data_IF_898096360969
#
_entry.id   IF_898096360969
#
_cell.length_a   1.000
_cell.length_b   1.000
_cell.length_c   1.000
_cell.angle_alpha   90.00
_cell.angle_beta   90.00
_cell.angle_gamma   90.00
#
_symmetry.space_group_name_H-M   'P 1'
#
loop_
_entity.id
_entity.type
_entity.pdbx_description
1 polymer ?
#
# COMPACT_ATOMS: atom_id res chain seq x y z
N UNK A 1 9.70 15.85 8.83
CA UNK A 1 9.26 15.91 7.59
C UNK A 1 8.64 15.38 7.06
N UNK A 2 7.20 15.91 5.90
CA UNK A 2 6.35 14.06 5.74
C UNK A 2 7.35 13.93 4.57
N UNK A 3 7.64 12.84 4.34
CA UNK A 3 8.91 12.69 3.29
C UNK A 3 8.05 12.08 2.03
N UNK A 4 6.69 11.55 2.41
CA UNK A 4 5.24 10.74 1.81
C UNK A 4 4.71 11.82 1.28
N UNK A 5 4.44 13.03 1.41
CA UNK A 5 3.68 14.30 1.45
C UNK A 5 3.56 14.16 -0.57
N UNK A 6 4.72 14.26 -1.47
CA UNK A 6 4.60 14.69 -2.56
C UNK A 6 6.07 14.88 -3.40
N UNK A 7 6.95 14.22 -4.18
CA UNK A 7 7.86 14.04 -4.99
C UNK A 7 8.69 15.17 -4.21
N UNK A 8 8.27 16.71 -4.42
CA UNK A 8 9.50 17.07 -3.88
C UNK A 8 9.86 17.21 -2.45
N UNK A 9 8.79 16.66 -1.54
CA UNK A 9 9.56 16.42 -0.07
C UNK A 9 10.06 15.18 -0.04
N UNK A 10 9.50 14.18 -0.68
CA UNK A 10 10.79 13.06 -0.88
C UNK A 10 12.30 13.52 -1.15
N UNK A 11 12.32 14.05 -2.36
CA UNK A 11 13.81 14.67 -3.15
C UNK A 11 14.26 15.36 -1.85
N UNK A 12 13.47 16.23 -1.06
CA UNK A 12 14.26 17.15 0.13
C UNK A 12 15.01 16.22 0.90
N UNK A 13 13.91 15.16 1.75
CA UNK A 13 14.22 14.50 2.64
C UNK A 13 15.48 13.87 2.46
N UNK A 14 16.00 13.08 0.98
CA UNK A 14 16.94 11.99 0.50
C UNK A 14 18.07 13.20 0.67
N UNK A 15 18.18 14.58 -0.18
CA UNK A 15 19.12 15.93 0.27
C UNK A 15 19.36 16.00 1.63
N UNK A 16 18.51 16.03 2.35
CA UNK A 16 18.71 16.69 3.91
C UNK A 16 19.55 15.64 4.37
N UNK A 17 18.84 13.94 4.50
CA UNK A 17 19.43 12.45 5.23
C UNK A 17 20.02 12.10 4.44
N UNK A 18 21.28 12.02 4.33
CA UNK A 18 22.00 11.22 3.00
C UNK A 18 22.81 10.16 4.20
N UNK A 19 21.92 9.08 3.58
CA UNK A 19 22.15 7.70 4.18
C UNK A 19 20.95 7.35 5.93
N UNK A 20 20.27 8.35 5.48
CA UNK A 20 18.86 7.65 6.65
C UNK A 20 18.22 6.90 5.94
N UNK A 21 17.88 5.92 6.32
CA UNK A 21 16.68 4.84 5.33
C UNK A 21 15.12 5.45 5.86
N UNK A 22 14.00 5.67 4.78
CA UNK A 22 12.92 5.80 4.88
C UNK A 22 12.08 4.82 5.32
N UNK A 23 12.12 3.51 4.73
CA UNK A 23 11.72 2.43 5.20
C UNK A 23 12.24 1.38 5.67
N UNK A 24 11.69 0.40 6.39
CA UNK A 24 12.21 -0.69 6.72
C UNK A 24 12.77 -1.87 5.65
N UNK A 25 13.12 -2.69 6.40
CA UNK A 25 13.97 -3.39 5.12
C UNK A 25 12.52 -3.82 4.17
N UNK A 26 13.65 -3.64 2.65
CA UNK A 26 12.20 -3.57 1.92
C UNK A 26 12.88 -4.15 0.71
N UNK A 27 12.17 -4.51 -0.64
CA UNK A 27 12.76 -4.30 -1.68
C UNK A 27 12.70 -3.38 -2.57
N UNK A 28 12.83 -3.42 -3.70
CA UNK A 28 13.16 -2.08 -4.54
C UNK A 28 11.72 -1.62 -5.32
N UNK A 29 10.94 -2.95 -5.46
CA UNK A 29 9.69 -2.95 -5.92
C UNK A 29 8.72 -2.41 -4.83
N UNK A 30 8.78 -2.59 -3.67
CA UNK A 30 8.05 -2.20 -2.65
C UNK A 30 8.08 -1.00 -2.21
N UNK A 31 9.19 -0.72 -2.06
CA UNK A 31 9.51 0.79 -1.92
C UNK A 31 9.36 1.53 -3.42
N UNK A 32 9.62 0.93 -4.09
CA UNK A 32 9.43 1.79 -5.72
C UNK A 32 7.63 2.32 -5.50
N UNK A 33 6.96 0.71 -5.73
CA UNK A 33 5.59 1.27 -6.52
C UNK A 33 4.93 1.22 -5.51
N UNK A 34 5.00 1.41 -3.77
CA UNK A 34 4.11 2.33 -2.87
C UNK A 34 4.81 3.71 -2.89
N UNK A 35 5.81 4.25 -3.23
CA UNK A 35 6.29 5.55 -3.56
C UNK A 35 5.39 6.20 -4.69
N UNK A 36 5.74 5.36 -6.11
CA UNK A 36 4.41 5.43 -7.14
C UNK A 36 3.19 6.49 -6.69
N UNK A 37 2.57 4.91 -6.25
CA UNK A 37 1.30 5.20 -5.84
C UNK A 37 0.98 6.15 -5.12
N UNK A 38 1.87 6.50 -4.10
CA UNK A 38 1.58 7.43 -2.93
C UNK A 38 1.45 9.06 -3.69
N UNK A 39 2.81 9.03 -4.81
CA UNK A 39 2.58 10.61 -5.78
C UNK A 39 2.19 10.40 -7.32
N UNK A 40 1.30 9.00 -7.00
CA UNK A 40 0.72 8.98 -8.65
C UNK A 40 0.00 10.03 -9.28
N UNK A 41 -0.98 10.98 -8.46
CA UNK A 41 -1.06 11.78 -8.50
C UNK A 41 -0.91 13.11 -9.22
N UNK A 42 0.16 13.64 -8.37
CA UNK A 42 1.71 14.88 -8.55
C UNK A 42 2.38 14.48 -9.85
N UNK A 43 2.66 13.41 -10.12
CA UNK A 43 3.02 12.55 -11.13
C UNK A 43 2.41 12.92 -12.21
N UNK A 44 0.56 12.82 -12.82
CA UNK A 44 0.08 13.07 -13.82
C UNK A 44 0.06 14.15 -14.11
N UNK A 45 -0.26 14.23 -15.67
CA UNK A 45 -0.48 15.35 -16.25
C UNK A 45 -1.92 15.86 -16.42
N UNK A 46 -2.07 16.77 -16.61
CA UNK A 46 -3.64 17.63 -16.81
C UNK A 46 -4.33 16.47 -18.24
N UNK A 47 -3.43 15.87 -18.61
CA UNK A 47 -4.26 14.90 -20.11
C UNK A 47 -4.43 13.62 -19.08
N UNK A 48 -4.70 12.94 -18.31
CA UNK A 48 -3.79 11.62 -17.94
C UNK A 48 -2.82 10.81 -17.97
N UNK A 49 -2.05 11.29 -18.70
CA UNK A 49 -0.55 10.60 -19.11
C UNK A 49 0.93 11.34 -17.85
N UNK A 50 1.81 10.80 -17.79
CA UNK A 50 2.55 11.11 -17.33
C UNK A 50 3.28 12.15 -17.08
N UNK A 51 4.23 12.81 -16.19
CA UNK A 51 5.36 14.18 -16.54
C UNK A 51 6.60 13.33 -16.56
N UNK A 52 7.09 13.35 -17.56
CA UNK A 52 8.80 12.81 -17.58
C UNK A 52 9.58 13.32 -17.21
N UNK A 53 9.45 14.61 -16.44
CA UNK A 53 10.11 15.92 -16.05
C UNK A 53 9.92 15.02 -14.25
N UNK A 54 9.10 15.25 -14.39
CA UNK A 54 8.86 14.62 -12.72
C UNK A 54 9.26 13.39 -12.43
N UNK A 55 8.57 12.21 -13.32
CA UNK A 55 8.99 11.05 -13.33
C UNK A 55 10.48 10.48 -12.97
N UNK A 56 11.10 11.15 -14.38
CA UNK A 56 13.09 11.35 -13.99
C UNK A 56 13.45 11.54 -12.71
N UNK A 57 12.67 12.51 -12.11
CA UNK A 57 13.75 12.60 -10.66
C UNK A 57 13.08 11.74 -9.71
N UNK A 58 11.47 11.47 -9.76
CA UNK A 58 11.34 10.46 -9.05
C UNK A 58 12.04 9.01 -9.13
N UNK A 59 12.77 8.78 -10.24
CA UNK A 59 13.32 7.30 -10.82
C UNK A 59 14.63 7.62 -10.15
N UNK A 60 15.11 8.94 -10.38
CA UNK A 60 16.62 8.93 -9.50
C UNK A 60 16.61 8.81 -8.31
N UNK A 61 15.44 9.61 -7.22
CA UNK A 61 15.42 9.43 -6.10
C UNK A 61 15.22 7.98 -5.70
N UNK A 62 14.08 7.15 -6.36
CA UNK A 62 14.03 5.92 -5.87
C UNK A 62 15.17 5.01 -5.70
N UNK A 63 16.07 5.34 -7.26
CA UNK A 63 17.42 4.72 -6.83
C UNK A 63 17.91 4.89 -5.88
N UNK A 64 18.53 6.61 -5.49
CA UNK A 64 19.17 6.64 -4.60
C UNK A 64 18.34 5.97 -3.30
N UNK A 65 17.25 5.72 -2.83
CA UNK A 65 16.07 5.52 -1.95
C UNK A 65 17.03 3.90 -2.08
N UNK A 66 16.98 3.15 -3.02
CA UNK A 66 17.33 1.73 -3.11
C UNK A 66 18.39 1.40 -2.66
N UNK A 67 19.66 2.49 -2.69
CA UNK A 67 20.82 2.15 -2.60
C UNK A 67 20.91 2.44 -0.88
N UNK A 68 20.50 3.29 -0.68
CA UNK A 68 20.85 3.70 0.81
C UNK A 68 20.29 2.83 1.52
N UNK A 69 19.15 2.00 1.41
CA UNK A 69 18.69 1.00 1.94
C UNK A 69 18.94 -0.29 1.80
N UNK A 70 19.70 -0.46 0.72
CA UNK A 70 20.79 -1.70 0.32
C UNK A 70 20.06 -3.02 -0.20
N UNK A 71 18.37 -2.57 -0.86
CA UNK A 71 17.46 -3.24 -1.47
C UNK A 71 18.56 -4.66 -2.38
N UNK A 72 19.27 -4.48 -2.74
CA UNK A 72 20.20 -5.82 -3.72
C UNK A 72 20.21 -7.22 -2.71
N UNK A 73 21.27 -6.40 -1.61
CA UNK A 73 21.19 -7.38 -0.56
C UNK A 73 20.24 -8.27 0.33
N UNK A 74 19.49 -7.18 0.60
CA UNK A 74 17.97 -7.68 0.87
C UNK A 74 17.37 -9.26 0.08
N UNK A 75 17.25 -8.70 -1.17
CA UNK A 75 16.85 -9.57 -2.42
C UNK A 75 17.68 -10.44 -2.54
N UNK A 76 18.83 -10.39 -2.46
CA UNK A 76 19.84 -11.64 -2.42
C UNK A 76 19.25 -12.29 -1.15
N UNK A 77 19.60 -12.04 -0.23
CA UNK A 77 19.41 -12.79 0.96
C UNK A 77 18.42 -13.10 1.30
N UNK A 78 17.87 -12.90 0.63
CA UNK A 78 16.43 -13.42 1.19
C UNK A 78 15.97 -14.13 -0.09
N UNK A 79 16.66 -14.33 -0.94
CA UNK A 79 15.91 -15.48 -2.55
C UNK A 79 14.65 -15.04 -3.25
N UNK A 80 14.90 -13.64 -3.15
CA UNK A 80 13.75 -12.96 -3.77
C UNK A 80 14.01 -12.67 -5.45
N UNK A 81 12.84 -12.99 -5.62
CA UNK A 81 13.38 -13.09 -7.54
C UNK A 81 11.96 -11.90 -7.77
N UNK A 82 12.37 -11.13 -9.12
CA UNK A 82 11.90 -9.82 -9.66
C UNK A 82 10.02 -10.67 -9.55
N UNK A 83 9.31 -9.50 -9.51
CA UNK A 83 7.60 -9.85 -9.41
C UNK A 83 7.16 -10.36 -8.73
N UNK A 84 7.61 -10.46 -7.26
CA UNK A 84 7.31 -10.12 -5.96
C UNK A 84 6.34 -9.02 -5.89
N UNK A 85 6.09 -8.22 -6.27
CA UNK A 85 5.09 -7.31 -6.09
C UNK A 85 3.92 -7.36 -6.97
N UNK A 86 3.93 -8.30 -8.09
CA UNK A 86 2.51 -8.72 -8.77
C UNK A 86 2.11 -9.68 -8.15
N UNK A 87 2.36 -10.51 -7.53
CA UNK A 87 1.72 -11.82 -6.18
C UNK A 87 0.98 -10.86 -5.36
N UNK A 88 1.49 -9.89 -4.55
CA UNK A 88 0.81 -8.90 -3.58
C UNK A 88 -0.39 -8.31 -4.50
N UNK A 89 -1.36 -8.73 -3.22
CA UNK A 89 -3.22 -8.08 -3.69
C UNK A 89 -3.25 -6.83 -3.32
N UNK A 90 -1.93 -5.83 -2.08
CA UNK A 90 -1.82 -4.91 -1.88
C UNK A 90 -1.32 -3.81 -3.06
N UNK A 91 -1.64 -2.47 -2.89
CA UNK A 91 -0.88 -1.76 -3.67
C UNK A 91 -0.51 -0.72 -2.82
N UNK A 92 -0.17 -0.58 -1.65
CA UNK A 92 0.51 -0.01 -0.57
C UNK A 92 1.18 -1.19 0.34
N UNK A 93 2.58 -1.10 0.29
CA UNK A 93 3.27 -2.32 0.99
C UNK A 93 4.97 -1.57 1.07
N UNK A 94 5.27 -0.98 2.01
CA UNK A 94 6.89 -0.25 2.05
C UNK A 94 7.46 -1.20 2.77
N UNK A 95 7.38 -2.51 2.94
CA UNK A 95 8.15 -3.34 3.17
C UNK A 95 8.36 -4.71 4.49
N UNK A 96 8.87 -5.25 4.88
CA UNK A 96 8.79 -6.75 5.57
C UNK A 96 7.92 -6.34 6.92
N UNK A 97 8.06 -5.07 7.30
CA UNK A 97 7.45 -4.46 8.58
C UNK A 97 8.64 -5.20 9.75
N UNK A 98 9.73 -4.33 9.98
CA UNK A 98 10.87 -4.73 10.73
C UNK A 98 10.61 -3.53 11.51
N UNK A 99 11.40 -3.33 12.82
CA UNK A 99 11.77 -2.43 13.81
C UNK A 99 12.37 -1.27 12.89
N UNK A 100 12.45 -0.29 12.96
CA UNK A 100 13.08 0.93 13.06
C UNK A 100 13.68 1.55 12.13
N UNK A 101 12.73 2.00 11.24
CA UNK A 101 12.89 3.45 10.07
C UNK A 101 11.39 4.19 10.10
N UNK A 102 11.51 5.36 9.57
CA UNK A 102 11.06 6.30 9.64
C UNK A 102 9.34 6.69 9.07
N UNK A 103 9.11 6.08 8.34
CA UNK A 103 8.34 5.79 7.71
C UNK A 103 7.35 4.22 7.33
N UNK A 104 6.08 3.81 7.92
CA UNK A 104 5.38 2.61 7.22
C UNK A 104 4.46 2.78 6.71
N UNK A 105 4.22 2.57 5.53
CA UNK A 105 2.98 2.77 4.49
C UNK A 105 2.77 1.18 4.59
N UNK A 106 0.96 1.06 4.84
CA UNK A 106 0.37 -0.32 4.57
C UNK A 106 -1.07 -0.29 3.93
N UNK A 107 -1.24 -1.23 3.04
CA UNK A 107 -2.92 -1.24 3.32
C UNK A 107 -3.74 -2.56 4.17
N UNK A 108 -4.21 -1.85 4.55
CA UNK A 108 -5.34 -2.59 6.19
C UNK A 108 -6.43 -3.02 4.61
N UNK A 109 -6.72 -4.28 4.71
CA UNK A 109 -7.60 -4.86 3.77
C UNK A 109 -8.82 -6.05 4.99
N UNK A 110 -9.38 -5.76 6.28
CA UNK A 110 -9.80 -6.20 6.85
C UNK A 110 -9.19 -5.88 8.30
N UNK A 111 -10.14 -6.24 9.12
CA UNK A 111 -9.77 -5.77 10.74
C UNK A 111 -8.35 -6.69 11.02
N UNK A 112 -8.25 -7.83 10.90
CA UNK A 112 -7.32 -8.68 10.49
C UNK A 112 -5.96 -8.28 10.27
N UNK A 113 -5.66 -7.07 9.27
CA UNK A 113 -4.72 -6.78 8.45
C UNK A 113 -4.24 -5.98 9.24
N UNK A 114 -4.73 -5.09 10.61
CA UNK A 114 -5.03 -4.37 11.40
C UNK A 114 -4.09 -4.67 12.54
N UNK A 115 -3.87 -6.38 13.12
CA UNK A 115 -2.89 -6.51 14.43
C UNK A 115 -1.40 -6.02 14.01
N UNK A 116 -1.14 -6.66 13.16
CA UNK A 116 0.74 -6.70 13.02
C UNK A 116 0.80 -5.14 13.16
N UNK A 117 0.69 -4.21 11.92
CA UNK A 117 0.84 -2.74 11.86
C UNK A 117 0.21 -1.80 13.59
N UNK A 118 -0.76 -2.42 14.05
CA UNK A 118 -1.03 -2.24 15.07
C UNK A 118 -0.31 -1.94 16.24
N UNK A 119 0.20 -3.89 16.49
CA UNK A 119 0.94 -3.93 17.38
C UNK A 119 2.42 -3.13 17.28
N UNK A 120 3.26 -3.22 16.11
CA UNK A 120 4.64 -2.40 15.98
C UNK A 120 4.10 -1.02 16.46
N UNK A 121 2.77 -0.52 15.54
CA UNK A 121 2.59 1.35 16.37
C UNK A 121 2.66 1.47 18.06
N UNK A 122 2.39 0.52 18.65
CA UNK A 122 1.83 0.78 20.61
C UNK A 122 3.31 0.49 20.59
N UNK A 123 4.08 -0.57 19.96
CA UNK A 123 5.49 -0.82 20.71
C UNK A 123 6.59 0.49 20.50
N UNK A 124 5.82 0.92 19.09
CA UNK A 124 7.01 2.05 18.92
C UNK A 124 6.73 3.96 19.48
N UNK A 125 5.15 3.87 19.99
CA UNK A 125 4.56 4.86 20.21
C UNK A 125 4.18 5.54 19.55
N UNK A 126 4.01 5.09 18.06
CA UNK A 126 3.58 5.73 17.33
C UNK A 126 2.15 5.78 17.07
N UNK A 127 1.22 6.40 16.42
CA UNK A 127 -0.04 6.97 15.69
C UNK A 127 -0.11 6.74 14.22
N UNK A 128 -0.87 5.45 14.10
CA UNK A 128 -1.35 5.45 12.76
C UNK A 128 -1.98 6.27 12.08
N UNK A 129 -2.29 7.13 10.84
CA UNK A 129 -3.08 7.56 10.19
C UNK A 129 -3.03 7.70 8.72
N UNK A 130 -3.78 7.99 8.01
CA UNK A 130 -4.20 8.06 6.72
C UNK A 130 -3.44 8.60 5.81
N UNK A 131 -3.22 7.53 4.93
CA UNK A 131 -1.88 8.00 3.68
C UNK A 131 -3.14 8.99 2.99
N UNK A 132 -2.85 10.34 2.94
CA UNK A 132 -3.88 11.74 1.73
C UNK A 132 -5.25 10.85 1.75
N UNK A 133 -5.79 10.48 2.51
CA UNK A 133 -7.02 10.30 2.78
C UNK A 133 -7.61 9.10 1.61
N UNK A 134 -6.83 8.30 1.34
CA UNK A 134 -6.85 7.19 0.56
C UNK A 134 -7.23 5.80 0.73
N UNK A 135 -8.82 5.51 0.06
CA UNK A 135 -8.81 4.10 0.21
C UNK A 135 -8.85 3.47 -0.96
N UNK A 136 -8.85 1.90 -0.52
CA UNK A 136 -8.70 1.18 -2.08
C UNK A 136 -9.73 0.38 -2.14
N UNK A 137 -10.88 1.08 -3.20
CA UNK A 137 -11.95 0.05 -3.23
C UNK A 137 -11.41 -1.89 -4.12
N UNK A 138 -12.13 -2.32 -2.79
CA UNK A 138 -11.61 -4.24 -3.21
C UNK A 138 -13.15 -4.62 -3.87
N UNK A 139 -14.37 -4.67 -3.70
CA UNK A 139 -15.26 -5.21 -4.19
C UNK A 139 -16.54 -4.22 -5.02
N UNK A 140 -16.03 -4.40 -6.41
CA UNK A 140 -17.55 -3.74 -7.59
C UNK A 140 -18.25 -4.39 -7.58
N UNK A 141 -19.52 -4.07 -7.18
CA UNK A 141 -21.11 -4.61 -7.76
C UNK A 141 -21.72 -3.74 -8.96
N UNK A 142 -21.85 -4.09 -9.69
CA UNK A 142 -22.58 -3.00 -10.73
C UNK A 142 -23.59 -4.35 -11.77
N UNK A 143 -24.94 -3.42 -11.77
CA UNK A 143 -26.40 -3.98 -12.21
C UNK A 143 -25.75 -3.44 -14.03
N UNK A 144 -26.04 -4.81 -14.93
CA UNK A 144 -26.21 -4.50 -15.92
C UNK A 144 -27.20 -4.07 -16.65
N UNK A 145 -26.88 -2.36 -17.16
CA UNK A 145 -28.46 -1.55 -18.08
C UNK A 145 -28.99 -2.72 -18.80
N UNK A 146 -28.42 -3.46 -19.60
CA UNK A 146 -28.92 -4.21 -20.47
C UNK A 146 -29.71 -5.78 -19.98
N UNK A 147 -29.50 -5.85 -18.73
CA UNK A 147 -30.15 -7.60 -18.01
C UNK A 147 -31.49 -7.18 -18.15
N UNK A 148 -31.85 -7.96 -18.23
CA UNK A 148 -33.86 -8.60 -18.33
C UNK A 148 -34.06 -8.91 -17.16
N UNK A 149 -33.30 -8.69 -15.98
CA UNK A 149 -33.31 -8.97 -14.59
C UNK A 149 -33.12 -7.99 -13.48
N UNK A 150 -33.46 -7.10 -13.84
CA UNK A 150 -32.94 -5.55 -13.38
C UNK A 150 -33.15 -6.13 -11.80
N UNK A 151 -34.59 -6.28 -11.31
CA UNK A 151 -34.95 -6.29 -10.18
C UNK A 151 -34.51 -7.42 -9.39
N UNK A 152 -34.02 -8.84 -9.67
CA UNK A 152 -33.51 -9.73 -8.95
C UNK A 152 -31.65 -9.26 -8.93
N UNK A 153 -31.16 -8.59 -9.54
CA UNK A 153 -29.68 -8.56 -9.73
C UNK A 153 -29.82 -7.33 -8.73
N UNK A 154 -30.83 -6.20 -8.04
CA UNK A 154 -30.63 -5.40 -7.25
C UNK A 154 -30.95 -5.86 -5.89
N UNK A 155 -32.24 -7.71 -6.36
CA UNK A 155 -31.75 -7.99 -5.13
C UNK A 155 -30.69 -8.55 -4.04
N UNK A 156 -29.94 -9.68 -5.87
CA UNK A 156 -28.71 -9.55 -4.90
C UNK A 156 -27.69 -8.57 -4.36
N UNK A 157 -27.45 -7.38 -5.01
CA UNK A 157 -26.67 -6.62 -4.62
C UNK A 157 -27.18 -5.87 -3.51
N UNK A 158 -28.01 -5.76 -3.03
CA UNK A 158 -28.67 -5.94 -1.33
C UNK A 158 -28.27 -6.76 -0.61
N UNK A 159 -28.30 -7.82 -0.83
CA UNK A 159 -27.51 -9.03 0.03
C UNK A 159 -26.41 -8.70 0.29
N UNK A 160 -25.42 -8.01 -0.75
CA UNK A 160 -23.48 -7.77 -0.03
C UNK A 160 -23.92 -6.62 1.19
N UNK A 161 -24.87 -6.02 1.38
CA UNK A 161 -25.13 -4.89 2.07
C UNK A 161 -25.58 -5.31 3.66
N UNK A 162 -26.28 -6.67 3.38
CA UNK A 162 -26.62 -7.52 4.81
C UNK A 162 -25.71 -7.68 5.90
N UNK A 163 -26.04 -6.94 6.93
CA UNK A 163 -25.17 -7.24 8.23
C UNK A 163 -24.47 -8.44 8.85
N UNK A 164 -25.12 -9.90 8.16
CA UNK A 164 -24.57 -11.06 8.30
C UNK A 164 -23.94 -11.25 7.13
N UNK A 165 -23.23 -10.14 6.09
CA UNK A 165 -22.08 -10.12 5.27
C UNK A 165 -20.90 -9.47 5.65
N UNK A 166 -21.47 -8.58 6.05
CA UNK A 166 -20.37 -7.44 5.68
C UNK A 166 -19.81 -7.33 7.87
N UNK A 167 -20.46 -8.22 8.32
CA UNK A 167 -20.17 -7.98 9.92
C UNK A 167 -18.54 -9.28 9.92
N UNK A 168 -18.71 -10.32 9.14
CA UNK A 168 -17.30 -11.26 8.80
C UNK A 168 -16.02 -10.27 8.34
N UNK A 169 -15.02 -10.53 8.76
CA UNK A 169 -13.73 -10.32 8.27
C UNK A 169 -13.72 -11.29 7.28
N UNK A 170 -13.21 -11.19 5.77
CA UNK A 170 -13.06 -12.08 5.13
C UNK A 170 -11.72 -11.84 4.26
N UNK A 171 -11.19 -10.92 5.01
CA UNK A 171 -9.52 -10.47 4.31
C UNK A 171 -10.19 -9.52 2.73
N UNK A 172 -11.12 -9.09 2.72
CA UNK A 172 -11.69 -8.44 1.50
C UNK A 172 -12.18 -6.79 1.45
N UNK A 173 -12.08 -6.16 2.36
CA UNK A 173 -11.86 -5.23 2.90
C UNK A 173 -12.48 -4.59 4.35
N UNK A 174 -12.18 -3.62 4.52
CA UNK A 174 -13.27 -3.02 5.69
C UNK A 174 -14.75 -2.64 5.06
N UNK A 175 -15.96 -3.28 6.27
CA UNK A 175 -17.57 -2.97 5.88
C UNK A 175 -17.76 -1.64 5.52
N UNK A 176 -18.88 -1.24 4.44
CA UNK A 176 -18.75 -0.13 4.24
C UNK A 176 -20.73 0.40 5.04
N UNK A 177 -20.96 -0.80 5.27
CA UNK A 177 -22.17 -0.52 6.28
C UNK A 177 -21.85 -0.42 7.43
N UNK A 178 -22.53 1.26 8.42
CA UNK A 178 -21.93 1.68 9.03
C UNK A 178 -21.81 1.07 10.75
N UNK A 179 -23.27 0.30 10.53
CA UNK A 179 -23.62 -0.70 11.92
C UNK A 179 -22.13 -2.21 11.84
N UNK A 180 -22.19 -2.63 10.68
CA UNK A 180 -21.08 -2.83 10.61
C UNK A 180 -19.43 -3.03 11.08
N UNK A 181 -18.98 -1.76 10.89
CA UNK A 181 -17.54 -1.03 11.13
C UNK A 181 -18.00 -0.63 12.44
N UNK A 182 -18.81 -0.20 12.91
CA UNK A 182 -19.14 0.16 14.36
C UNK A 182 -19.03 -1.35 15.15
N UNK A 183 -19.99 -2.22 14.69
CA UNK A 183 -19.92 -3.87 15.73
C UNK A 183 -17.64 -4.06 16.08
N UNK A 184 -17.10 -3.59 14.62
CA UNK A 184 -15.80 -4.21 14.81
C UNK A 184 -15.29 -4.12 16.44
N UNK A 185 -15.25 -2.55 16.64
CA UNK A 185 -15.25 -2.80 18.37
C UNK A 185 -15.72 -3.17 19.10
N UNK A 186 -17.24 -3.99 19.23
CA UNK A 186 -17.69 -5.08 20.11
C UNK A 186 -17.03 -6.30 19.68
N UNK A 187 -16.67 -6.75 18.60
CA UNK A 187 -15.94 -7.97 17.82
C UNK A 187 -14.81 -8.21 18.65
N UNK A 188 -13.44 -7.17 18.67
CA UNK A 188 -12.47 -7.42 19.43
C UNK A 188 -12.82 -7.49 20.82
N UNK A 189 -13.77 -7.66 21.91
CA UNK A 189 -13.80 -7.95 23.00
C UNK A 189 -14.10 -9.42 23.15
N UNK A 190 -15.15 -9.95 22.18
CA UNK A 190 -15.28 -11.32 22.44
C UNK A 190 -14.38 -12.11 22.42
N UNK A 191 -14.70 -13.47 22.80
CA UNK A 191 -13.52 -14.26 24.13
C UNK A 191 -12.94 -14.68 22.52
N UNK A 192 -13.36 -15.20 21.47
CA UNK A 192 -12.92 -15.79 20.42
C UNK A 192 -11.69 -14.57 19.67
N UNK A 193 -11.88 -13.05 19.70
CA UNK A 193 -10.93 -12.36 18.75
C UNK A 193 -10.21 -12.37 19.86
N UNK A 194 -10.71 -12.43 21.36
CA UNK A 194 -9.10 -11.99 22.35
C UNK A 194 -8.23 -13.16 22.04
N UNK A 195 -9.00 -14.27 22.08
CA UNK A 195 -7.73 -15.49 21.93
C UNK A 195 -6.87 -15.59 20.71
N UNK A 196 -7.29 -14.94 19.76
CA UNK A 196 -6.98 -14.66 18.05
C UNK A 196 -5.61 -14.32 18.32
N UNK A 197 -4.54 -14.48 17.85
CA UNK A 197 -3.16 -14.12 17.57
C UNK A 197 -2.84 -14.45 16.11
N UNK A 198 -2.06 -13.24 15.42
CA UNK A 198 -1.46 -13.87 14.15
C UNK A 198 0.76 -13.36 15.02
N UNK A 199 1.08 -14.67 14.51
CA UNK A 199 2.98 -14.65 15.02
C UNK A 199 3.31 -14.05 13.45
N UNK A 200 4.36 -13.09 13.53
CA UNK A 200 5.04 -12.82 12.24
C UNK A 200 6.57 -12.76 12.19
N UNK A 201 7.49 -13.23 11.94
CA UNK A 201 8.66 -13.83 12.18
C UNK A 201 9.35 -13.42 11.01
N UNK A 202 10.67 -12.94 11.09
CA UNK A 202 11.73 -12.31 10.02
C UNK A 202 12.46 -12.26 10.28
N UNK A 203 14.03 -12.42 10.12
CA UNK A 203 15.24 -12.26 10.59
C UNK A 203 15.66 -10.74 9.37
N UNK A 204 16.62 -9.93 9.74
CA UNK A 204 17.09 -8.53 8.91
C UNK A 204 18.39 -9.35 8.70
N UNK A 205 18.43 -9.16 7.27
CA UNK A 205 19.41 -10.20 6.48
C UNK A 205 20.75 -9.60 6.84
N UNK A 206 20.59 -7.72 6.79
CA UNK A 206 21.59 -7.01 7.17
C UNK A 206 22.50 -7.41 8.74
N UNK A 207 21.78 -7.34 9.72
CA UNK A 207 22.04 -7.49 11.01
C UNK A 207 22.62 -8.79 11.65
N UNK A 208 21.26 -9.95 10.70
CA UNK A 208 20.94 -11.25 11.64
C UNK A 208 19.78 -10.85 12.68
N UNK A 209 19.61 -9.79 12.79
CA UNK A 209 18.32 -9.49 13.72
C UNK A 209 17.14 -10.40 13.76
N UNK A 210 17.25 -11.49 14.71
CA UNK A 210 15.54 -12.42 14.53
C UNK A 210 14.78 -11.34 14.98
N UNK A 211 13.52 -10.86 14.48
CA UNK A 211 12.38 -9.96 14.70
C UNK A 211 10.76 -10.96 14.41
N UNK A 212 10.55 -11.10 15.90
CA UNK A 212 9.35 -11.82 15.99
C UNK A 212 8.31 -11.16 16.50
N UNK A 213 7.23 -10.60 16.05
CA UNK A 213 6.46 -10.21 16.06
C UNK A 213 4.86 -10.92 16.45
N UNK A 214 4.29 -11.18 18.06
CA UNK A 214 3.03 -11.64 18.22
C UNK A 214 2.19 -10.63 18.16
N UNK A 215 1.09 -10.25 17.43
CA UNK A 215 0.50 -9.59 16.97
C UNK A 215 -1.59 -9.91 17.76
N UNK A 216 -1.91 -9.61 18.78
CA UNK A 216 -3.28 -9.72 18.76
C UNK A 216 -4.28 -8.40 17.87
N UNK A 217 -5.71 -8.33 17.90
CA UNK A 217 -6.44 -7.17 17.28
C UNK A 217 -5.91 -6.22 18.03
N UNK A 218 -6.13 -5.26 17.84
CA UNK A 218 -6.22 -3.77 18.27
C UNK A 218 -7.15 -3.46 19.24
N UNK A 219 -7.12 -3.08 20.58
CA UNK A 219 -8.03 -2.77 21.60
C UNK A 219 -9.08 -1.94 20.79
N UNK A 220 -10.56 -1.84 21.72
CA UNK A 220 -11.20 -1.00 21.30
C UNK A 220 -11.47 0.41 21.45
N UNK A 221 -10.54 1.03 21.74
CA UNK A 221 -9.94 2.25 21.82
C UNK A 221 -9.37 2.76 20.25
N UNK A 222 -8.36 1.70 19.39
CA UNK A 222 -7.52 1.99 18.33
C UNK A 222 -8.88 1.23 17.38
N UNK A 223 -9.73 0.66 17.27
CA UNK A 223 -10.48 0.00 16.40
C UNK A 223 -11.95 1.26 16.32
N UNK A 224 -12.01 2.23 17.70
CA UNK A 224 -13.00 2.90 17.43
C UNK A 224 -12.19 4.72 16.69
N UNK A 225 -10.79 4.42 16.84
CA UNK A 225 -10.23 5.41 16.38
C UNK A 225 -9.68 5.11 14.77
N UNK A 226 -9.28 3.80 14.27
CA UNK A 226 -9.57 3.30 12.92
C UNK A 226 -10.59 3.49 12.09
N UNK A 227 -11.60 3.41 12.69
CA UNK A 227 -13.12 3.46 12.16
C UNK A 227 -13.35 5.18 11.65
N UNK A 228 -13.10 6.10 12.89
CA UNK A 228 -13.02 7.38 12.51
C UNK A 228 -12.11 7.80 11.34
N UNK A 229 -10.89 7.15 11.09
CA UNK A 229 -9.90 7.29 9.88
C UNK A 229 -10.64 6.70 8.74
N UNK A 230 -11.58 5.80 8.60
CA UNK A 230 -12.06 5.32 8.04
C UNK A 230 -13.29 5.95 7.37
N UNK A 231 -14.17 6.21 7.97
CA UNK A 231 -15.58 7.69 7.61
C UNK A 231 -14.40 9.12 7.07
N UNK A 232 -13.47 8.78 7.74
CA UNK A 232 -12.56 10.55 6.97
C UNK A 232 -12.25 10.08 5.08
N UNK A 233 -11.82 8.80 5.33
CA UNK A 233 -11.71 8.62 4.01
C UNK A 233 -12.44 9.12 2.81
N UNK A 234 -11.90 9.74 1.59
CA UNK A 234 -12.29 10.54 0.88
C UNK A 234 -11.63 10.21 -0.99
N UNK A 235 -10.50 9.85 -1.13
CA UNK A 235 -10.01 9.43 -2.32
C UNK A 235 -9.82 8.09 -2.51
N UNK A 236 -10.95 7.34 -3.53
CA UNK A 236 -10.41 6.26 -3.88
C UNK A 236 -9.39 6.10 -4.87
N UNK A 237 -8.01 5.32 -4.11
CA UNK A 237 -7.27 5.01 -5.55
C UNK A 237 -7.25 3.87 -6.29
N UNK A 238 -7.25 3.98 -7.16
CA UNK A 238 -7.66 2.97 -8.36
C UNK A 238 -6.51 3.61 -9.29
N UNK A 239 -5.98 2.41 -9.62
CA UNK A 239 -4.79 2.55 -10.19
C UNK A 239 -4.69 1.83 -11.84
N UNK A 240 -4.39 2.36 -12.76
CA UNK A 240 -4.35 1.63 -13.53
C UNK A 240 -3.64 0.26 -14.46
N UNK A 241 -4.04 -1.22 -14.47
CA UNK A 241 -3.57 -2.17 -14.54
C UNK A 241 -2.37 -1.71 -15.24
N UNK A 242 -2.10 -1.66 -16.44
CA UNK A 242 -1.56 -1.13 -18.02
C UNK A 242 -0.58 -0.56 -17.54
N UNK A 243 -0.73 0.77 -16.60
CA UNK A 243 0.25 2.15 -15.77
C UNK A 243 1.47 1.38 -15.32
N UNK A 244 0.50 0.37 -14.03
CA UNK A 244 1.25 -0.32 -13.18
C UNK A 244 2.28 -0.91 -13.51
N UNK A 245 1.65 -1.95 -14.63
CA UNK A 245 2.91 -3.09 -15.08
C UNK A 245 3.85 -2.62 -15.85
N UNK A 246 3.53 -1.45 -16.91
CA UNK A 246 4.16 -0.41 -17.55
C UNK A 246 5.38 0.10 -16.49
N UNK A 247 5.21 0.76 -15.41
CA UNK A 247 5.82 1.12 -14.45
C UNK A 247 7.04 0.55 -14.08
N UNK A 248 6.09 -0.55 -13.04
CA UNK A 248 6.66 -1.53 -12.85
C UNK A 248 7.77 -2.58 -14.03
N UNK A 249 7.65 -2.42 -14.77
CA UNK A 249 8.52 -3.67 -15.89
C UNK A 249 9.94 -2.51 -16.62
N UNK A 250 9.71 -0.80 -16.81
CA UNK A 250 10.88 -0.07 -17.32
C UNK A 250 11.49 0.08 -15.62
N UNK A 251 11.05 0.44 -14.54
CA UNK A 251 11.36 -0.05 -13.23
C UNK A 251 12.35 -1.28 -12.64
N UNK A 252 12.58 -1.95 -13.19
CA UNK A 252 12.98 -2.99 -13.15
C UNK A 252 14.43 -2.78 -13.91
N UNK A 253 14.59 -2.49 -15.29
CA UNK A 253 15.20 -2.16 -16.12
C UNK A 253 16.09 -1.30 -15.63
N UNK A 254 15.88 -0.14 -15.24
CA UNK A 254 16.20 1.36 -14.55
C UNK A 254 17.11 0.47 -13.09
N UNK A 255 16.67 -0.24 -12.52
CA UNK A 255 17.06 -0.96 -11.12
C UNK A 255 18.18 -1.69 -11.64
N UNK A 256 17.98 -2.28 -12.74
CA UNK A 256 18.94 -3.71 -13.30
C UNK A 256 20.53 -2.59 -13.67
N UNK A 257 20.18 -1.29 -13.89
CA UNK A 257 21.03 -0.28 -15.20
C UNK A 257 21.53 -0.84 -16.34
N UNK A 258 20.02 -1.19 -16.95
CA UNK A 258 20.02 -1.38 -18.24
C UNK A 258 19.69 -0.23 -18.89
N UNK A 259 18.80 0.97 -18.29
CA UNK A 259 18.28 2.31 -18.38
C UNK A 259 19.02 3.12 -17.68
N UNK A 260 18.99 4.41 -18.18
CA UNK A 260 19.05 5.65 -17.05
C UNK A 260 17.48 6.18 -16.61
N UNK A 261 17.46 6.95 -15.32
CA UNK A 261 16.34 7.14 -14.94
C UNK A 261 15.41 7.99 -15.83
N UNK A 262 15.85 9.21 -16.90
CA UNK A 262 15.43 9.85 -17.83
C UNK A 262 15.29 8.86 -18.98
N UNK A 263 15.67 7.70 -19.49
CA UNK A 263 15.40 6.99 -20.86
C UNK A 263 14.20 6.02 -19.97
N UNK A 264 13.88 5.50 -19.02
CA UNK A 264 13.24 5.04 -18.51
C UNK A 264 11.56 5.84 -18.17
N UNK A 265 11.95 7.16 -17.40
CA UNK A 265 10.68 8.33 -17.45
C UNK A 265 10.41 8.00 -19.18
N UNK A 266 10.94 8.21 -20.16
CA UNK A 266 10.47 8.72 -21.53
C UNK A 266 10.09 7.44 -22.03
N UNK A 267 10.69 6.45 -21.92
CA UNK A 267 10.07 5.22 -22.11
C UNK A 267 8.46 4.65 -21.34
N UNK A 268 8.55 5.19 -20.25
CA UNK A 268 6.93 4.99 -19.27
C UNK A 268 5.89 5.73 -20.01
N UNK A 269 6.37 6.87 -20.47
CA UNK A 269 5.80 8.18 -20.69
C UNK A 269 5.04 7.99 -22.26
N UNK A 270 6.10 7.29 -23.45
CA UNK A 270 5.44 6.69 -24.76
C UNK A 270 4.40 5.59 -24.59
N UNK A 271 4.82 4.51 -23.53
CA UNK A 271 3.63 3.45 -23.61
C UNK A 271 2.33 4.37 -22.78
N UNK A 272 2.69 4.66 -22.13
CA UNK A 272 1.40 5.45 -21.29
C UNK A 272 0.36 6.27 -22.27
N UNK A 273 1.09 7.22 -22.76
CA UNK A 273 0.08 8.20 -23.75
C UNK A 273 -0.17 7.39 -25.09
N UNK A 274 0.38 6.38 -25.52
CA UNK A 274 0.23 5.79 -26.79
C UNK A 274 -1.15 5.08 -26.13
N UNK A 275 -1.07 3.81 -25.15
CA UNK A 275 -2.22 3.25 -24.41
C UNK A 275 -3.43 4.11 -24.31
N UNK A 276 -2.88 5.54 -23.91
CA UNK A 276 -4.22 6.38 -23.36
C UNK A 276 -4.85 7.01 -24.92
N UNK A 277 -4.67 6.66 -26.12
CA UNK A 277 -4.59 7.33 -27.16
C UNK A 277 -5.61 6.38 -28.32
N UNK A 278 -5.36 4.50 -27.46
CA UNK A 278 -6.60 3.71 -28.09
C UNK A 278 -8.29 3.48 -27.79
#
# INVERSE_FOLDING_TARGET
MDACKDPDAFHAYLEQHPGECLFTATTHEMAGMTLFNTFYEELKTKKGGLDEKKLAQFLEDWMKLCEVQNTRSIEEARGLETGSWKQMRNRFNSGFGLKGNQVMIEELNGLMSAMVPYAQAREQGRTVMSLKQYYVPQVFAGINASSKQQELAMEFVECLFEESVQKGDNGDGFPVLKSALEYQSEYVETPEAVEMSVGVGSEDPQTGEEVHISASYPSRDEIDRLSGIIEGLKVPFMMDGMVADTVLEEMEKCYMGEQTAEETAKVICQKVDTYLAE
#
